data_IF_661972999561
#
_entry.id   IF_661972999561
#
_cell.length_a   1.000
_cell.length_b   1.000
_cell.length_c   1.000
_cell.angle_alpha   90.00
_cell.angle_beta   90.00
_cell.angle_gamma   90.00
#
_symmetry.space_group_name_H-M   'P 1'
#
loop_
_entity.id
_entity.type
_entity.pdbx_description
1 polymer ?
#
# COMPACT_ATOMS: atom_id res chain seq x y z
N UNK A 1 -57.63 -9.25 -10.48
CA UNK A 1 -56.31 -8.60 -11.55
C UNK A 1 -55.73 -8.09 -11.12
N UNK A 2 -54.41 -8.67 -10.99
CA UNK A 2 -53.27 -8.07 -10.73
C UNK A 2 -52.18 -7.03 -12.18
N UNK A 3 -52.19 -5.84 -11.95
CA UNK A 3 -51.43 -5.35 -13.30
C UNK A 3 -50.11 -6.25 -13.69
N UNK A 4 -50.11 -6.44 -15.09
CA UNK A 4 -49.19 -6.91 -15.51
C UNK A 4 -48.02 -6.13 -15.65
N UNK A 5 -46.29 -6.49 -15.53
CA UNK A 5 -45.51 -6.39 -14.64
C UNK A 5 -44.86 -5.37 -15.87
N UNK A 6 -44.77 -3.90 -15.53
CA UNK A 6 -44.16 -3.00 -16.30
C UNK A 6 -42.79 -3.15 -16.93
N UNK A 7 -42.71 -3.87 -18.28
CA UNK A 7 -40.67 -3.83 -18.69
C UNK A 7 -40.84 -2.52 -18.73
N UNK A 8 -39.36 -2.08 -17.91
CA UNK A 8 -38.72 -1.36 -18.16
C UNK A 8 -38.51 -0.93 -19.69
N UNK A 9 -38.93 0.77 -19.75
CA UNK A 9 -38.55 1.53 -20.97
C UNK A 9 -37.22 1.15 -21.73
N UNK A 10 -37.44 0.67 -22.90
CA UNK A 10 -36.26 0.38 -23.73
C UNK A 10 -34.81 1.27 -23.27
N UNK A 11 -34.96 2.66 -23.21
CA UNK A 11 -34.01 3.88 -22.83
C UNK A 11 -33.45 3.21 -21.60
N UNK A 12 -34.13 3.08 -20.94
CA UNK A 12 -33.39 2.48 -19.81
C UNK A 12 -32.38 1.18 -19.51
N UNK A 13 -33.07 0.17 -20.45
CA UNK A 13 -31.88 -1.11 -20.72
C UNK A 13 -31.04 -0.51 -21.16
N UNK A 14 -30.86 0.17 -22.64
CA UNK A 14 -29.69 0.54 -23.51
C UNK A 14 -28.97 1.74 -22.56
N UNK A 15 -29.65 2.57 -21.76
CA UNK A 15 -28.49 3.21 -20.58
C UNK A 15 -27.91 2.12 -19.55
N UNK A 16 -28.44 1.15 -19.55
CA UNK A 16 -27.91 0.20 -18.43
C UNK A 16 -26.85 -0.70 -18.94
N UNK A 17 -27.22 -0.90 -20.11
CA UNK A 17 -26.56 -1.91 -21.06
C UNK A 17 -24.96 -1.03 -21.25
N UNK A 18 -25.19 0.01 -21.86
CA UNK A 18 -23.29 1.18 -21.59
C UNK A 18 -22.90 1.79 -19.94
N UNK A 19 -23.47 0.58 -19.63
CA UNK A 19 -22.86 1.33 -17.97
C UNK A 19 -22.28 0.12 -17.69
N UNK A 20 -22.13 -0.79 -18.25
CA UNK A 20 -22.04 -2.28 -17.65
C UNK A 20 -20.64 -2.33 -17.70
N UNK A 21 -19.58 -3.23 -16.50
CA UNK A 21 -18.02 -3.56 -16.77
C UNK A 21 -17.73 -4.74 -17.63
N UNK A 22 -17.33 -3.83 -18.99
CA UNK A 22 -16.43 -4.66 -19.68
C UNK A 22 -15.35 -5.62 -19.70
N UNK A 23 -14.86 -6.35 -20.17
CA UNK A 23 -13.84 -6.98 -20.09
C UNK A 23 -12.01 -6.02 -20.36
N UNK A 24 -12.40 -5.40 -21.11
CA UNK A 24 -11.37 -4.04 -21.23
C UNK A 24 -11.35 -3.40 -20.63
N UNK A 25 -12.64 -2.78 -20.10
CA UNK A 25 -12.15 -1.60 -19.10
C UNK A 25 -11.98 -2.31 -17.54
N UNK A 26 -12.37 -3.84 -17.27
CA UNK A 26 -12.00 -4.66 -16.31
C UNK A 26 -10.32 -4.42 -16.16
N UNK A 27 -9.95 -5.42 -17.35
CA UNK A 27 -8.16 -4.66 -17.45
C UNK A 27 -7.25 -3.57 -17.52
N UNK A 28 -7.98 -2.58 -17.81
CA UNK A 28 -8.17 -0.91 -17.87
C UNK A 28 -7.98 -0.62 -16.34
N UNK A 29 -8.96 -1.14 -15.53
CA UNK A 29 -8.92 -0.64 -13.97
C UNK A 29 -7.98 -1.95 -13.51
N UNK A 30 -7.34 -2.81 -13.56
CA UNK A 30 -6.77 -3.37 -13.19
C UNK A 30 -5.42 -3.05 -13.67
N UNK A 31 -5.30 -2.61 -14.88
CA UNK A 31 -3.64 -2.01 -15.15
C UNK A 31 -3.55 -0.48 -14.21
N UNK A 32 -4.60 0.17 -14.36
CA UNK A 32 -4.59 1.75 -13.51
C UNK A 32 -4.43 1.30 -12.33
N UNK A 33 -5.25 0.42 -11.15
CA UNK A 33 -4.73 -0.07 -9.92
C UNK A 33 -3.13 -0.36 -9.51
N UNK A 34 -2.75 -1.32 -10.51
CA UNK A 34 -1.22 -1.46 -10.90
C UNK A 34 -0.33 -0.40 -10.90
N UNK A 35 0.06 0.10 -11.57
CA UNK A 35 0.48 1.50 -11.97
C UNK A 35 0.05 2.28 -10.09
N UNK A 36 -0.76 2.87 -9.96
CA UNK A 36 -1.18 3.38 -9.29
C UNK A 36 -0.47 3.27 -7.41
N UNK A 37 -0.51 1.51 -7.21
CA UNK A 37 0.09 1.20 -6.13
C UNK A 37 1.41 1.31 -6.67
N UNK A 38 1.89 1.25 -7.52
CA UNK A 38 3.33 1.27 -8.05
C UNK A 38 3.73 3.09 -7.32
N UNK A 39 3.71 3.97 -7.80
CA UNK A 39 3.99 4.98 -7.10
C UNK A 39 3.54 5.11 -5.94
N UNK A 40 3.25 4.46 -4.81
CA UNK A 40 3.53 4.17 -2.85
C UNK A 40 4.15 3.33 -3.03
N UNK A 41 4.92 2.36 -3.54
CA UNK A 41 5.19 0.95 -2.62
C UNK A 41 6.80 0.76 -3.85
N UNK A 42 7.53 1.65 -4.50
CA UNK A 42 8.53 1.45 -5.34
C UNK A 42 9.46 2.39 -4.93
N UNK A 43 8.97 3.76 -3.77
CA UNK A 43 9.81 4.32 -3.28
C UNK A 43 11.12 3.97 -2.65
N UNK A 44 10.74 2.86 -1.45
CA UNK A 44 12.06 2.12 -0.73
C UNK A 44 13.28 1.90 -1.37
N UNK A 45 13.27 1.40 -2.49
CA UNK A 45 14.48 0.86 -3.24
C UNK A 45 15.17 2.25 -3.78
N UNK A 46 14.85 2.94 -3.84
CA UNK A 46 14.88 4.12 -4.38
C UNK A 46 15.56 5.49 -3.05
N UNK A 47 14.93 4.79 -1.97
CA UNK A 47 15.59 5.96 -0.75
C UNK A 47 17.52 6.31 -1.04
N UNK A 48 18.19 5.16 -1.17
CA UNK A 48 19.61 5.49 -1.02
C UNK A 48 20.03 6.14 -2.52
N UNK A 49 19.57 6.04 -3.57
CA UNK A 49 20.03 6.88 -4.86
C UNK A 49 20.03 8.18 -4.96
N UNK A 50 18.16 8.28 -4.58
CA UNK A 50 17.66 9.71 -4.12
C UNK A 50 18.25 10.82 -3.01
N UNK A 51 18.37 9.95 -1.90
CA UNK A 51 19.50 10.43 -1.02
C UNK A 51 20.80 11.26 -1.25
N UNK A 52 21.52 10.13 -1.69
CA UNK A 52 22.69 10.54 -2.50
C UNK A 52 22.75 11.61 -3.45
N UNK A 53 22.10 11.63 -4.52
CA UNK A 53 21.70 12.73 -5.72
C UNK A 53 21.51 14.19 -5.10
N UNK A 54 20.20 14.20 -4.03
CA UNK A 54 19.87 14.96 -3.47
C UNK A 54 20.79 15.58 -1.99
N UNK A 55 21.95 15.14 -2.28
CA UNK A 55 22.55 15.38 -0.69
C UNK A 55 21.29 15.66 0.69
N UNK A 56 20.25 14.29 0.84
CA UNK A 56 19.64 14.19 1.74
C UNK A 56 20.70 13.63 2.96
N UNK A 57 20.78 14.15 4.48
CA UNK A 57 21.08 13.41 5.23
C UNK A 57 20.65 11.93 5.12
N UNK A 58 22.03 10.76 5.68
CA UNK A 58 21.05 9.10 5.98
C UNK A 58 19.98 9.51 7.03
N UNK A 59 19.98 10.20 8.07
CA UNK A 59 18.94 10.19 8.76
C UNK A 59 17.67 10.65 8.38
N UNK A 60 17.59 11.41 7.09
CA UNK A 60 16.18 12.48 6.75
C UNK A 60 15.94 11.24 5.32
N UNK A 61 16.67 9.76 4.88
CA UNK A 61 16.86 9.32 3.51
C UNK A 61 15.76 8.79 4.02
N UNK A 62 14.98 8.24 4.93
CA UNK A 62 13.47 7.58 5.25
C UNK A 62 12.18 8.53 4.62
N UNK A 63 12.48 9.81 4.32
CA UNK A 63 11.31 10.66 4.09
C UNK A 63 11.11 10.34 2.42
N UNK A 64 12.07 10.00 1.42
CA UNK A 64 11.80 9.42 0.36
C UNK A 64 10.69 8.51 0.45
N UNK A 65 10.63 7.33 1.62
CA UNK A 65 9.81 6.34 1.52
C UNK A 65 8.68 6.70 2.07
N UNK A 66 8.53 7.65 3.29
CA UNK A 66 7.41 7.93 4.03
C UNK A 66 6.19 8.97 3.03
N UNK A 67 7.00 10.41 2.83
CA UNK A 67 6.15 11.00 2.01
C UNK A 67 4.93 10.75 1.32
N UNK A 68 5.33 9.88 0.15
CA UNK A 68 4.12 9.35 -0.55
C UNK A 68 3.31 8.67 0.02
N UNK A 69 2.93 7.58 1.40
CA UNK A 69 2.82 7.15 2.24
C UNK A 69 1.59 8.07 2.96
N UNK A 70 2.39 9.16 3.74
CA UNK A 70 1.86 10.18 4.44
C UNK A 70 0.72 10.73 3.16
N UNK A 71 1.16 11.24 2.29
CA UNK A 71 0.34 11.94 1.33
C UNK A 71 -0.95 10.61 1.01
N UNK A 72 -0.69 9.47 0.68
CA UNK A 72 -1.65 8.77 0.43
C UNK A 72 -2.98 8.97 1.43
N UNK A 73 -1.95 8.65 2.59
CA UNK A 73 -2.72 8.89 4.08
C UNK A 73 -4.08 10.46 4.14
N UNK A 74 -3.34 11.06 3.99
CA UNK A 74 -4.19 12.77 3.37
C UNK A 74 -5.05 12.64 2.24
N UNK A 75 -4.50 12.29 1.37
CA UNK A 75 -5.47 11.44 -0.06
C UNK A 75 -6.81 10.82 0.55
N UNK A 76 -6.49 9.56 1.30
CA UNK A 76 -7.71 8.54 1.80
C UNK A 76 -8.63 9.54 2.60
N UNK A 77 -8.32 10.27 3.32
CA UNK A 77 -8.76 11.13 4.26
C UNK A 77 -9.81 12.00 3.85
N UNK A 78 -9.34 12.92 2.76
CA UNK A 78 -9.80 14.24 2.36
C UNK A 78 -10.09 14.19 0.40
N UNK A 79 -9.83 13.21 0.14
CA UNK A 79 -10.27 13.19 -1.73
C UNK A 79 -10.85 12.24 -1.69
N UNK A 80 -10.54 10.97 -1.31
CA UNK A 80 -11.70 10.13 -1.16
C UNK A 80 -13.00 9.84 -0.77
N UNK A 81 -13.69 10.91 0.00
CA UNK A 81 -14.86 11.22 0.46
C UNK A 81 -15.47 11.81 -0.73
N UNK A 82 -15.15 12.85 -1.83
CA UNK A 82 -15.10 13.13 -3.02
C UNK A 82 -15.73 12.63 -3.88
N UNK A 83 -15.29 11.29 -3.67
CA UNK A 83 -16.02 10.10 -4.79
C UNK A 83 -17.98 10.01 -4.75
N UNK A 84 -18.07 10.28 -3.31
CA UNK A 84 -19.48 10.47 -2.93
C UNK A 84 -20.50 11.20 -3.49
N UNK A 85 -19.76 12.61 -3.41
CA UNK A 85 -19.78 13.96 -4.05
C UNK A 85 -19.76 14.52 -5.54
N UNK A 86 -18.69 13.96 -6.16
CA UNK A 86 -18.84 14.20 -7.68
C UNK A 86 -18.62 13.28 -8.68
N UNK A 87 -18.71 13.67 -10.06
CA UNK A 87 -18.87 12.59 -10.77
C UNK A 87 -17.25 12.15 -10.88
N UNK A 88 -17.92 10.52 -11.33
CA UNK A 88 -16.48 9.51 -10.57
C UNK A 88 -15.56 9.71 -11.80
N UNK A 89 -15.87 10.00 -12.99
CA UNK A 89 -14.86 10.36 -13.78
C UNK A 89 -14.67 11.38 -13.79
N UNK A 90 -14.32 12.37 -13.69
CA UNK A 90 -14.12 13.80 -13.38
C UNK A 90 -13.08 13.62 -12.13
N UNK A 91 -13.44 12.65 -11.38
CA UNK A 91 -12.49 13.27 -9.99
C UNK A 91 -11.25 12.06 -10.58
N UNK A 92 -11.71 11.15 -10.32
CA UNK A 92 -10.97 10.01 -11.19
C UNK A 92 -9.20 10.42 -12.43
N UNK A 93 -9.92 11.21 -13.39
CA UNK A 93 -9.33 11.68 -14.28
C UNK A 93 -8.13 12.26 -13.99
N UNK A 94 -8.90 13.68 -13.16
CA UNK A 94 -7.80 14.61 -12.38
C UNK A 94 -7.11 14.38 -11.36
N UNK A 95 -7.45 13.41 -10.71
CA UNK A 95 -6.37 12.99 -9.20
C UNK A 95 -5.25 12.35 -10.21
N UNK A 96 -5.27 11.45 -11.05
CA UNK A 96 -4.34 10.97 -12.32
C UNK A 96 -3.53 11.68 -12.75
N UNK A 97 -4.14 13.25 -13.55
CA UNK A 97 -3.03 14.00 -14.06
C UNK A 97 -2.62 14.66 -13.33
N UNK A 98 -2.95 14.82 -11.76
CA UNK A 98 -2.50 16.06 -10.60
C UNK A 98 -1.23 14.82 -10.55
N UNK A 99 -1.37 13.41 -10.29
CA UNK A 99 -0.52 12.80 -9.81
C UNK A 99 0.67 12.78 -10.83
N UNK A 100 0.39 12.40 -12.40
CA UNK A 100 1.13 12.78 -13.64
C UNK A 100 1.93 13.88 -13.30
N UNK A 101 1.44 14.93 -13.02
CA UNK A 101 2.57 16.19 -12.91
C UNK A 101 3.25 16.24 -11.65
N UNK A 102 2.51 15.51 -10.57
CA UNK A 102 3.85 15.63 -9.60
C UNK A 102 4.94 14.90 -10.02
N UNK A 103 4.30 13.52 -10.50
CA UNK A 103 6.12 12.58 -10.39
C UNK A 103 7.19 13.40 -11.71
N UNK A 104 6.56 13.87 -12.92
CA UNK A 104 7.27 15.09 -13.52
C UNK A 104 8.05 15.87 -12.80
N UNK A 105 6.91 16.69 -12.08
CA UNK A 105 8.16 17.45 -10.95
C UNK A 105 8.85 16.87 -10.05
N UNK A 106 8.81 15.62 -9.70
CA UNK A 106 9.81 14.88 -8.74
C UNK A 106 10.62 13.92 -9.47
N UNK A 107 10.54 14.12 -10.73
CA UNK A 107 11.71 13.49 -11.97
C UNK A 107 12.77 14.60 -12.20
N UNK A 108 12.24 16.15 -12.42
CA UNK A 108 12.78 16.79 -12.93
C UNK A 108 13.58 17.52 -11.46
N UNK A 109 12.71 17.37 -10.34
CA UNK A 109 13.58 18.00 -9.34
C UNK A 109 14.68 18.26 -8.95
N UNK A 110 15.52 18.87 -8.61
CA UNK A 110 16.69 19.90 -8.65
C UNK A 110 17.49 19.52 -7.26
N UNK A 111 16.63 20.30 -5.89
CA UNK A 111 16.41 19.84 -5.06
C UNK A 111 15.85 19.17 -3.82
N UNK A 112 16.11 18.71 -3.05
CA UNK A 112 15.38 17.87 -1.93
C UNK A 112 13.96 18.29 -1.69
N UNK A 113 13.68 19.40 -0.53
CA UNK A 113 12.37 19.85 -0.56
C UNK A 113 11.21 19.88 -1.67
N UNK A 114 11.90 20.51 -2.88
CA UNK A 114 10.47 20.21 -4.59
C UNK A 114 10.47 18.91 -4.80
N UNK A 115 11.88 17.80 -4.68
CA UNK A 115 11.29 16.77 -4.76
C UNK A 115 10.20 15.84 -3.42
N UNK A 116 10.34 16.06 -2.32
CA UNK A 116 9.45 15.44 -1.27
C UNK A 116 8.57 16.17 -1.59
N UNK A 117 8.75 17.40 -1.55
CA UNK A 117 6.99 18.09 -1.47
C UNK A 117 5.99 17.12 -3.33
N UNK A 118 6.61 17.17 -4.01
CA UNK A 118 6.27 16.46 -5.41
C UNK A 118 5.58 15.30 -4.71
N UNK A 119 6.70 14.25 -4.43
CA UNK A 119 6.19 12.96 -4.17
C UNK A 119 5.11 12.89 -2.87
N UNK A 120 5.01 13.62 -2.22
CA UNK A 120 3.87 13.86 -1.51
C UNK A 120 2.68 14.14 -1.59
N UNK A 121 2.57 14.77 -2.70
CA UNK A 121 1.26 15.33 -3.61
C UNK A 121 0.88 14.41 -4.44
N UNK A 122 2.20 13.82 -5.01
CA UNK A 122 2.08 12.56 -6.03
C UNK A 122 0.78 11.20 -5.14
N UNK A 123 1.31 10.76 -3.83
CA UNK A 123 1.34 10.03 -3.01
C UNK A 123 -0.61 10.33 -2.86
N UNK A 124 -0.54 11.52 -2.40
CA UNK A 124 -2.08 12.10 -1.89
C UNK A 124 -3.41 11.68 -3.21
N UNK A 125 -3.20 12.34 -4.51
CA UNK A 125 -3.94 11.95 -5.69
C UNK A 125 -3.74 10.34 -5.83
N UNK A 126 -2.54 9.74 -5.49
CA UNK A 126 -2.80 8.09 -5.71
C UNK A 126 -4.16 7.29 -5.38
N UNK A 127 -4.67 8.12 -4.53
CA UNK A 127 -5.88 7.69 -3.55
C UNK A 127 -6.73 7.24 -4.97
N UNK A 128 -6.75 7.11 -5.89
CA UNK A 128 -7.71 6.99 -7.22
C UNK A 128 -7.97 5.56 -7.34
N UNK A 129 -7.28 4.26 -6.46
CA UNK A 129 -7.73 2.71 -6.49
C UNK A 129 -8.92 3.31 -5.63
N UNK A 130 -8.58 3.84 -4.47
CA UNK A 130 -10.16 3.82 -3.28
C UNK A 130 -11.30 4.46 -4.20
N UNK A 131 -11.49 4.97 -5.48
CA UNK A 131 -12.74 4.84 -7.01
C UNK A 131 -12.44 3.98 -7.62
N UNK A 132 -11.41 3.42 -7.78
CA UNK A 132 -11.77 2.60 -9.28
C UNK A 132 -12.09 1.57 -8.68
N UNK A 133 -11.82 1.02 -7.51
CA UNK A 133 -12.31 -0.85 -7.06
C UNK A 133 -13.75 -0.47 -6.71
N UNK A 134 -14.14 -0.01 -5.57
CA UNK A 134 -15.47 0.63 -5.78
C UNK A 134 -16.78 1.22 -7.03
N UNK A 135 -15.96 1.49 -8.30
CA UNK A 135 -16.81 1.91 -9.36
C UNK A 135 -16.34 0.34 -10.20
N UNK A 136 -15.63 -0.30 -9.95
CA UNK A 136 -16.15 -1.81 -11.02
C UNK A 136 -17.04 -2.44 -9.85
N UNK A 137 -16.89 -2.50 -8.96
CA UNK A 137 -18.13 -3.07 -8.08
C UNK A 137 -19.65 -2.76 -8.38
N UNK A 138 -19.75 -1.46 -8.56
CA UNK A 138 -21.02 -0.84 -8.93
C UNK A 138 -21.09 -0.59 -10.58
N UNK A 139 -20.35 -1.37 -11.32
CA UNK A 139 -20.59 -1.02 -13.31
C UNK A 139 -20.64 -2.81 -13.02
N UNK A 140 -20.55 -3.44 -12.06
CA UNK A 140 -20.57 -5.12 -12.65
C UNK A 140 -21.95 -5.77 -12.39
N UNK A 141 -22.42 -6.61 -12.67
CA UNK A 141 -24.01 -7.30 -12.86
C UNK A 141 -23.95 -8.10 -11.29
N UNK A 142 -24.77 -7.89 -10.84
CA UNK A 142 -25.33 -7.91 -9.55
C UNK A 142 -24.24 -9.33 -8.85
N UNK A 143 -24.71 -10.27 -9.98
CA UNK A 143 -24.15 -11.77 -9.29
C UNK A 143 -22.56 -12.11 -9.74
N UNK A 144 -21.75 -10.83 -10.56
CA UNK A 144 -20.39 -10.89 -10.99
C UNK A 144 -19.37 -9.88 -10.53
N UNK A 145 -20.31 -9.13 -9.21
CA UNK A 145 -19.30 -7.71 -8.32
C UNK A 145 -18.47 -8.58 -7.58
N UNK A 146 -18.19 -9.76 -7.18
CA UNK A 146 -17.70 -10.38 -6.19
C UNK A 146 -16.18 -10.22 -7.24
N UNK A 147 -16.44 -11.42 -8.75
CA UNK A 147 -15.08 -11.39 -9.47
C UNK A 147 -14.66 -10.21 -9.98
N UNK A 148 -15.28 -9.02 -10.02
CA UNK A 148 -15.27 -8.14 -11.11
C UNK A 148 -13.89 -7.32 -9.93
N UNK A 149 -14.39 -6.86 -8.53
CA UNK A 149 -13.41 -6.60 -7.56
C UNK A 149 -12.08 -7.44 -7.91
N UNK A 150 -12.38 -8.93 -7.98
CA UNK A 150 -11.38 -9.80 -7.17
C UNK A 150 -10.27 -9.18 -8.52
N UNK A 151 -10.75 -9.21 -9.95
CA UNK A 151 -10.16 -9.16 -11.01
C UNK A 151 -9.31 -7.31 -11.00
N UNK A 152 -9.62 -6.86 -10.60
CA UNK A 152 -9.05 -5.28 -10.46
C UNK A 152 -8.22 -5.17 -9.06
N UNK A 153 -8.47 -6.32 -7.76
CA UNK A 153 -7.59 -6.27 -6.94
C UNK A 153 -6.21 -7.12 -7.31
N UNK A 154 -6.37 -7.78 -8.16
CA UNK A 154 -5.29 -8.46 -8.98
C UNK A 154 -4.06 -7.81 -9.49
N UNK A 155 -4.65 -6.54 -9.90
CA UNK A 155 -3.64 -5.27 -10.40
C UNK A 155 -2.80 -4.80 -8.91
N UNK A 156 -3.60 -4.64 -8.19
CA UNK A 156 -2.98 -4.15 -7.19
C UNK A 156 -1.87 -5.21 -6.57
N UNK A 157 -2.45 -6.13 -6.40
CA UNK A 157 -1.28 -7.42 -5.87
C UNK A 157 -0.26 -7.40 -6.76
N UNK A 158 -0.28 -7.40 -8.49
CA UNK A 158 0.76 -7.31 -9.33
C UNK A 158 1.51 -5.97 -9.25
N UNK A 159 1.07 -5.02 -8.62
CA UNK A 159 1.95 -4.09 -8.48
C UNK A 159 2.77 -3.83 -7.56
N UNK A 160 1.99 -4.36 -6.03
CA UNK A 160 2.78 -4.31 -5.13
C UNK A 160 4.28 -5.32 -5.20
N UNK A 161 3.69 -6.35 -6.10
CA UNK A 161 4.78 -7.44 -6.57
C UNK A 161 5.93 -6.72 -7.47
N UNK A 162 5.16 -6.44 -7.87
CA UNK A 162 6.16 -5.59 -9.43
C UNK A 162 7.30 -4.51 -9.27
N UNK A 163 6.38 -3.64 -7.92
CA UNK A 163 7.09 -1.76 -7.69
C UNK A 163 8.35 -2.24 -7.51
N UNK A 164 8.79 -2.40 -6.51
CA UNK A 164 10.26 -2.77 -6.01
C UNK A 164 11.30 -3.32 -7.45
N UNK A 165 11.57 -4.50 -7.50
CA UNK A 165 11.88 -5.02 -9.04
C UNK A 165 12.07 -3.67 -10.26
N UNK A 166 10.58 -3.49 -10.40
CA UNK A 166 10.55 -2.53 -11.51
C UNK A 166 11.62 -1.44 -10.72
N UNK A 167 11.37 -0.55 -10.02
CA UNK A 167 12.61 0.34 -9.51
C UNK A 167 13.62 0.37 -9.47
N UNK A 168 14.48 -0.79 -9.00
CA UNK A 168 15.81 -1.27 -9.01
C UNK A 168 15.78 -1.09 -9.97
N UNK A 169 15.22 -2.30 -11.09
CA UNK A 169 15.79 -2.53 -12.49
C UNK A 169 16.10 -1.04 -13.65
N UNK A 170 15.07 -0.40 -13.64
CA UNK A 170 15.05 1.32 -14.07
C UNK A 170 16.16 2.11 -13.40
N UNK A 171 16.17 2.39 -12.24
CA UNK A 171 17.49 2.93 -11.21
C UNK A 171 18.63 2.53 -11.72
N UNK A 172 18.86 1.01 -11.75
CA UNK A 172 20.12 0.73 -12.62
C UNK A 172 20.51 1.04 -14.07
N UNK A 173 19.56 1.03 -14.78
CA UNK A 173 20.00 1.19 -16.44
C UNK A 173 19.95 2.55 -16.61
N UNK A 174 18.76 3.64 -15.75
CA UNK A 174 18.44 5.08 -16.70
C UNK A 174 18.39 6.15 -15.55
N UNK A 175 19.11 5.86 -14.18
CA UNK A 175 18.34 6.36 -13.08
C UNK A 175 17.29 6.89 -12.26
N UNK A 176 17.21 7.06 -11.14
CA UNK A 176 15.99 7.67 -10.61
C UNK A 176 14.62 8.58 -10.86
N UNK A 177 15.43 9.37 -11.96
CA UNK A 177 15.02 10.26 -12.30
C UNK A 177 13.82 9.85 -13.30
N UNK A 178 14.08 8.82 -14.08
CA UNK A 178 13.74 8.24 -15.06
C UNK A 178 13.38 7.16 -14.82
N UNK A 179 12.69 6.52 -13.31
CA UNK A 179 11.86 6.29 -12.91
C UNK A 179 10.43 6.93 -12.56
N UNK A 180 10.42 8.22 -12.17
CA UNK A 180 9.72 8.87 -12.01
C UNK A 180 8.88 9.18 -13.13
N UNK A 181 9.95 9.81 -14.05
CA UNK A 181 9.33 10.04 -15.88
C UNK A 181 8.29 8.89 -16.29
N UNK A 182 9.24 7.77 -16.58
CA UNK A 182 8.15 6.77 -16.70
C UNK A 182 6.90 6.75 -16.11
N UNK A 183 6.59 6.65 -14.68
CA UNK A 183 5.63 6.33 -13.85
C UNK A 183 4.44 8.04 -14.39
N UNK A 184 4.60 8.79 -14.47
CA UNK A 184 4.22 10.00 -14.95
C UNK A 184 4.11 10.04 -16.02
N UNK A 185 4.15 9.21 -17.35
CA UNK A 185 4.10 9.26 -18.50
C UNK A 185 2.54 7.94 -18.38
N UNK A 186 3.26 6.81 -17.87
CA UNK A 186 2.01 5.91 -17.68
C UNK A 186 0.84 6.83 -16.92
N UNK A 187 0.47 7.04 -15.90
CA UNK A 187 -0.37 8.16 -14.85
C UNK A 187 -1.04 8.89 -15.93
N UNK A 188 -0.38 9.69 -17.23
CA UNK A 188 -0.90 10.50 -17.91
C UNK A 188 -2.24 9.75 -19.24
N UNK A 189 -0.68 8.59 -19.47
CA UNK A 189 -1.90 7.92 -20.18
C UNK A 189 -3.14 7.20 -19.81
N UNK A 190 -2.96 7.03 -18.70
CA UNK A 190 -3.80 6.31 -17.78
C UNK A 190 -4.83 7.00 -17.69
N UNK A 191 -4.98 8.65 -17.22
CA UNK A 191 -6.19 9.69 -17.01
C UNK A 191 -6.21 9.87 -18.34
N UNK A 192 -5.80 9.90 -19.71
CA UNK A 192 -6.34 10.24 -21.11
C UNK A 192 -7.31 8.69 -21.36
N UNK A 193 -6.71 7.33 -21.05
CA UNK A 193 -7.39 6.50 -21.46
C UNK A 193 -8.46 6.68 -20.42
N UNK A 194 -9.04 6.82 -19.51
CA UNK A 194 -9.92 6.51 -18.67
C UNK A 194 -10.59 7.96 -19.00
N UNK A 195 -10.41 8.80 -19.33
CA UNK A 195 -11.17 10.34 -19.86
C UNK A 195 -12.03 9.85 -21.16
N UNK A 196 -11.46 9.11 -21.70
CA UNK A 196 -12.26 7.96 -23.02
C UNK A 196 -13.06 6.88 -22.79
N UNK A 197 -13.10 6.17 -21.74
CA UNK A 197 -13.62 5.25 -21.74
C UNK A 197 -14.66 4.82 -20.88
N UNK A 198 -14.36 5.93 -20.15
CA UNK A 198 -14.87 5.57 -18.61
C UNK A 198 -16.00 6.38 -18.17
N UNK A 199 -17.41 5.60 -18.19
CA UNK A 199 -18.59 6.69 -18.15
C UNK A 199 -19.17 7.14 -17.29
N UNK A 200 -19.80 8.42 -17.68
CA UNK A 200 -19.85 9.32 -16.74
C UNK A 200 -21.01 8.87 -15.72
N UNK A 201 -20.49 8.78 -14.59
CA UNK A 201 -21.08 8.54 -13.38
C UNK A 201 -21.16 9.36 -12.09
N UNK A 202 -22.79 10.23 -11.75
CA UNK A 202 -22.67 11.00 -10.43
C UNK A 202 -23.73 9.91 -9.74
N UNK A 203 -22.66 10.23 -8.46
CA UNK A 203 -23.18 9.32 -6.91
C UNK A 203 -24.42 10.13 -6.80
N UNK A 204 -25.70 9.46 -6.33
CA UNK A 204 -26.56 9.91 -5.52
C UNK A 204 -26.35 10.14 -4.19
N UNK A 205 -25.19 10.88 -3.47
CA UNK A 205 -25.87 11.12 -2.00
C UNK A 205 -26.05 12.65 -1.59
N UNK A 206 -27.33 12.79 -1.18
CA UNK A 206 -27.66 13.87 -0.76
C UNK A 206 -26.70 14.31 0.44
N UNK A 207 -25.58 14.20 0.86
CA UNK A 207 -24.60 14.01 1.91
C UNK A 207 -23.88 15.45 1.49
N UNK A 208 -23.39 16.07 2.57
CA UNK A 208 -22.33 17.32 2.25
C UNK A 208 -20.80 17.04 2.77
N UNK A 209 -20.12 17.50 2.14
CA UNK A 209 -18.67 17.02 2.34
C UNK A 209 -18.20 17.36 3.70
N UNK A 210 -18.95 17.96 4.28
CA UNK A 210 -18.53 18.81 5.94
C UNK A 210 -19.24 17.33 6.73
N UNK A 211 -20.48 17.03 6.18
CA UNK A 211 -21.11 16.16 7.08
C UNK A 211 -20.31 14.26 7.13
N UNK A 212 -19.40 14.33 5.74
CA UNK A 212 -18.46 13.05 5.65
C UNK A 212 -17.21 13.14 6.25
N UNK A 213 -16.55 14.28 6.45
CA UNK A 213 -15.34 14.71 7.11
C UNK A 213 -15.98 14.00 8.63
N UNK A 214 -17.05 14.57 9.36
CA UNK A 214 -17.08 15.10 10.53
C UNK A 214 -17.91 13.44 11.12
N UNK A 215 -18.26 12.33 9.86
CA UNK A 215 -18.77 11.20 9.95
C UNK A 215 -17.27 10.60 10.75
N UNK A 216 -16.29 10.50 9.96
CA UNK A 216 -15.13 10.21 10.19
C UNK A 216 -14.89 10.14 11.37
N UNK A 217 -14.49 10.78 12.24
CA UNK A 217 -14.09 11.69 13.19
C UNK A 217 -15.47 11.00 14.56
N UNK A 218 -16.34 10.67 13.90
CA UNK A 218 -17.64 10.25 14.51
C UNK A 218 -17.13 8.56 14.95
N UNK A 219 -17.02 8.33 13.82
CA UNK A 219 -17.20 6.51 13.13
C UNK A 219 -15.40 6.44 14.20
N UNK A 220 -14.54 7.36 14.25
CA UNK A 220 -13.39 7.14 15.01
C UNK A 220 -13.45 6.83 16.70
N UNK A 221 -14.51 7.91 17.51
CA UNK A 221 -14.68 8.18 18.77
C UNK A 221 -15.12 6.72 18.61
N UNK A 222 -16.25 6.38 18.15
CA UNK A 222 -17.49 5.42 18.55
C UNK A 222 -17.07 3.79 18.72
N UNK A 223 -16.02 3.40 17.46
CA UNK A 223 -15.84 2.00 17.40
C UNK A 223 -14.38 1.77 17.69
N UNK A 224 -14.16 0.91 19.03
CA UNK A 224 -12.88 0.90 19.90
C UNK A 224 -12.31 -0.33 19.23
N UNK A 225 -13.21 -1.54 18.01
CA UNK A 225 -12.51 -2.52 17.14
C UNK A 225 -11.71 -2.03 15.79
N UNK A 226 -12.06 -0.74 15.14
CA UNK A 226 -11.52 0.11 14.48
C UNK A 226 -10.46 0.70 15.03
N UNK A 227 -9.94 1.14 16.14
CA UNK A 227 -8.85 2.05 17.16
C UNK A 227 -8.05 0.98 17.02
N UNK A 228 -8.18 -0.21 17.53
CA UNK A 228 -7.74 -1.29 17.69
C UNK A 228 -6.91 -1.95 16.79
N UNK A 229 -7.90 -2.42 15.93
CA UNK A 229 -6.81 -3.25 14.65
C UNK A 229 -6.25 -1.80 13.68
N UNK A 230 -6.27 -0.41 13.64
CA UNK A 230 -6.30 0.13 12.89
C UNK A 230 -4.54 0.34 13.82
N UNK A 231 -4.30 0.59 15.13
CA UNK A 231 -3.10 0.66 15.80
C UNK A 231 -2.05 -0.35 15.57
N UNK A 232 -2.89 -1.61 15.76
CA UNK A 232 -2.11 -2.95 15.25
C UNK A 232 -1.14 -3.01 13.92
N UNK A 233 -2.37 -2.63 12.85
CA UNK A 233 -1.61 -2.75 11.46
C UNK A 233 -0.60 -1.33 11.24
N UNK A 234 -0.80 -0.14 11.94
CA UNK A 234 0.07 1.05 11.72
C UNK A 234 1.37 0.73 12.36
N UNK A 235 1.58 -0.12 13.47
CA UNK A 235 2.96 -0.46 14.06
C UNK A 235 3.45 -1.34 13.08
N UNK A 236 2.91 -2.70 12.52
CA UNK A 236 3.10 -3.90 11.95
C UNK A 236 3.74 -3.07 10.35
N UNK A 237 2.59 -1.89 10.04
CA UNK A 237 3.05 -1.75 8.88
C UNK A 237 4.57 -0.24 9.55
N UNK A 238 4.78 -0.01 10.21
CA UNK A 238 6.07 0.93 11.11
C UNK A 238 6.90 0.00 10.79
N UNK A 239 6.80 -1.50 11.44
CA UNK A 239 7.97 -1.96 11.54
C UNK A 239 8.68 -2.54 10.09
N UNK A 240 7.44 -3.37 9.36
CA UNK A 240 7.31 -3.44 7.86
C UNK A 240 8.19 -2.23 6.97
N UNK A 241 7.83 -1.25 6.79
CA UNK A 241 8.72 0.23 6.01
C UNK A 241 9.84 0.35 6.48
N UNK A 242 10.10 0.25 7.81
CA UNK A 242 11.98 -0.10 8.49
C UNK A 242 12.29 -0.87 7.87
N UNK A 243 12.20 -2.23 7.87
CA UNK A 243 12.99 -3.19 7.72
C UNK A 243 13.06 -2.94 6.22
N UNK A 244 12.42 -2.74 5.08
CA UNK A 244 12.17 -2.66 3.24
C UNK A 244 13.36 -1.48 3.07
N UNK A 245 12.94 -0.11 3.88
CA UNK A 245 13.68 0.91 3.65
C UNK A 245 15.23 0.73 4.34
N UNK A 246 15.50 0.16 5.48
CA UNK A 246 16.57 -0.22 5.73
C UNK A 246 17.33 -1.29 4.87
N UNK A 247 16.84 -2.61 4.65
CA UNK A 247 17.66 -3.48 3.71
C UNK A 247 18.07 -3.33 2.48
N UNK A 248 17.65 -2.14 1.78
CA UNK A 248 18.03 -1.43 0.67
C UNK A 248 19.47 -0.88 0.83
N UNK A 249 19.31 -0.23 1.56
CA UNK A 249 20.73 0.34 2.51
C UNK A 249 21.75 -0.73 2.83
N UNK A 250 21.15 -1.92 3.39
CA UNK A 250 22.28 -3.16 3.96
C UNK A 250 23.09 -3.91 2.54
N UNK A 251 22.00 -4.23 1.40
CA UNK A 251 22.31 -5.51 1.16
C UNK A 251 23.43 -4.18 -0.58
N UNK A 252 23.60 -3.13 -0.51
CA UNK A 252 24.29 -2.40 -1.24
C UNK A 252 25.91 -2.61 -0.68
N UNK A 253 25.92 -2.71 0.50
CA UNK A 253 26.97 -3.09 1.43
C UNK A 253 27.68 -4.42 1.56
N UNK A 254 28.93 -4.49 1.70
CA UNK A 254 29.91 -5.67 2.13
C UNK A 254 29.09 -6.53 2.85
N UNK A 255 29.24 -7.50 3.05
CA UNK A 255 29.63 -8.59 1.94
C UNK A 255 28.65 -8.95 1.07
N UNK A 256 27.85 -8.01 0.75
CA UNK A 256 26.22 -8.52 -0.07
C UNK A 256 26.56 -8.32 -1.21
N UNK A 257 27.27 -6.52 -1.44
CA UNK A 257 27.57 -5.62 -2.67
C UNK A 257 26.54 -5.63 -3.64
N UNK A 258 25.09 -6.19 -3.37
CA UNK A 258 24.37 -6.11 -4.74
C UNK A 258 24.19 -5.61 -5.43
N UNK A 259 24.23 -5.42 -6.50
CA UNK A 259 23.63 -4.58 -8.04
C UNK A 259 22.23 -4.34 -7.94
N UNK A 260 21.86 -3.47 -9.48
CA UNK A 260 20.17 -3.34 -9.46
C UNK A 260 19.75 -4.79 -9.45
N UNK A 261 20.03 -5.58 -10.30
CA UNK A 261 19.43 -6.67 -10.51
C UNK A 261 19.61 -7.93 -9.54
N UNK A 262 20.36 -7.44 -8.60
CA UNK A 262 20.68 -8.38 -7.42
C UNK A 262 19.15 -7.85 -6.46
N UNK A 263 19.56 -6.29 -6.71
CA UNK A 263 18.37 -5.58 -5.75
C UNK A 263 16.62 -5.92 -6.22
N UNK A 264 16.99 -6.18 -7.56
CA UNK A 264 15.75 -6.67 -8.02
C UNK A 264 14.93 -8.15 -7.80
N UNK A 265 16.03 -9.21 -7.67
CA UNK A 265 15.61 -10.46 -7.35
C UNK A 265 15.18 -10.12 -5.88
N UNK A 266 15.71 -9.92 -4.69
CA UNK A 266 15.91 -9.70 -3.45
C UNK A 266 14.52 -9.19 -3.43
N UNK A 267 14.16 -8.32 -3.86
CA UNK A 267 12.53 -7.76 -4.16
C UNK A 267 11.69 -8.43 -4.25
N UNK A 268 11.88 -9.94 -4.97
CA UNK A 268 10.88 -11.06 -4.98
C UNK A 268 10.36 -11.69 -3.65
N UNK A 269 11.15 -11.40 -2.90
CA UNK A 269 10.33 -12.00 -1.52
C UNK A 269 9.65 -11.73 -1.10
N UNK A 270 8.66 -10.43 -1.17
CA UNK A 270 7.92 -9.85 -1.29
C UNK A 270 6.43 -10.61 -2.18
N UNK A 271 6.80 -11.72 -2.72
CA UNK A 271 5.78 -12.11 -2.98
C UNK A 271 4.95 -12.82 -2.37
N UNK A 272 5.32 -13.49 -1.54
CA UNK A 272 4.79 -13.87 -0.11
C UNK A 272 3.36 -13.80 0.22
N UNK A 273 3.75 -12.18 0.30
CA UNK A 273 2.26 -11.39 0.42
C UNK A 273 0.89 -11.78 -0.20
N UNK A 274 1.33 -11.69 -1.57
CA UNK A 274 0.24 -12.37 -2.62
C UNK A 274 -0.35 -13.20 -2.09
N UNK A 275 0.47 -14.37 -1.75
CA UNK A 275 -0.22 -16.21 -1.44
C UNK A 275 -0.85 -15.97 0.02
N UNK A 276 -0.09 -14.72 0.60
CA UNK A 276 -0.83 -15.47 2.36
C UNK A 276 -2.05 -14.36 2.17
N UNK A 277 -2.81 -13.42 1.70
CA UNK A 277 -3.73 -12.79 1.54
C UNK A 277 -4.63 -13.44 1.21
N UNK A 278 -5.02 -14.29 0.59
CA UNK A 278 -5.79 -15.31 0.08
C UNK A 278 -6.56 -16.43 1.45
N UNK A 279 -4.63 -16.74 1.67
CA UNK A 279 -4.81 -17.45 2.62
C UNK A 279 -5.28 -17.41 4.15
N UNK A 280 -4.88 -16.04 4.46
CA UNK A 280 -5.29 -15.20 5.89
C UNK A 280 -6.84 -14.88 5.79
N UNK A 281 -7.07 -14.70 4.52
CA UNK A 281 -8.52 -14.18 4.34
C UNK A 281 -9.18 -15.68 4.71
N UNK A 282 -9.44 -16.53 4.08
CA UNK A 282 -9.96 -17.94 4.30
C UNK A 282 -10.01 -18.51 5.23
N UNK A 283 -8.71 -18.22 6.33
CA UNK A 283 -8.56 -18.88 7.59
C UNK A 283 -9.71 -17.44 8.40
N UNK A 284 -9.78 -16.59 8.13
CA UNK A 284 -10.38 -15.73 8.75
C UNK A 284 -12.17 -15.45 8.35
N UNK A 285 -12.78 -16.14 7.52
CA UNK A 285 -13.80 -16.31 6.93
C UNK A 285 -14.35 -17.88 7.90
N UNK A 286 -13.70 -19.11 8.57
CA UNK A 286 -13.50 -19.59 9.21
C UNK A 286 -13.85 -19.35 10.47
N UNK A 287 -13.53 -18.10 11.14
CA UNK A 287 -13.87 -17.76 12.20
C UNK A 287 -12.22 -17.75 12.96
N UNK A 288 -11.11 -18.32 12.69
CA UNK A 288 -10.48 -18.45 13.35
C UNK A 288 -8.68 -17.42 13.16
N UNK A 289 -9.93 -16.15 12.82
CA UNK A 289 -9.14 -14.97 13.27
C UNK A 289 -8.30 -14.67 14.06
N UNK A 290 -8.95 -15.10 15.86
CA UNK A 290 -8.18 -15.12 16.63
C UNK A 290 -7.10 -15.90 17.09
N UNK A 291 -6.84 -16.89 16.38
CA UNK A 291 -5.53 -17.71 16.63
C UNK A 291 -4.30 -16.98 15.40
N UNK A 292 -4.80 -16.58 14.08
CA UNK A 292 -4.15 -16.33 13.20
C UNK A 292 -3.37 -15.27 13.31
N UNK A 293 -3.95 -14.23 13.76
CA UNK A 293 -3.24 -12.71 14.05
C UNK A 293 -1.77 -13.03 14.78
N UNK A 294 -2.28 -13.56 16.51
CA UNK A 294 -0.39 -13.96 16.67
C UNK A 294 0.55 -14.71 16.26
N UNK A 295 -0.13 -15.49 14.96
CA UNK A 295 0.57 -16.29 14.20
C UNK A 295 1.74 -15.59 13.22
N UNK A 296 0.68 -14.51 12.59
CA UNK A 296 1.32 -12.81 11.70
C UNK A 296 2.14 -12.46 12.47
N UNK A 297 2.06 -12.14 13.67
CA UNK A 297 2.73 -11.58 14.46
C UNK A 297 3.98 -12.45 14.80
N UNK A 298 4.38 -13.94 15.45
CA UNK A 298 4.92 -14.46 15.37
C UNK A 298 5.97 -14.61 14.10
N UNK A 299 5.54 -14.58 12.52
CA UNK A 299 6.26 -14.62 11.76
C UNK A 299 7.06 -13.18 11.17
N UNK A 300 6.63 -11.94 11.82
CA UNK A 300 7.63 -11.01 11.75
C UNK A 300 8.32 -10.66 12.59
N UNK A 301 8.15 -11.45 14.15
CA UNK A 301 9.35 -11.65 14.76
C UNK A 301 10.17 -12.31 14.65
N UNK A 302 10.10 -13.41 13.81
CA UNK A 302 11.23 -14.53 13.56
C UNK A 302 11.81 -13.74 12.69
N UNK A 303 11.17 -13.17 11.34
CA UNK A 303 12.15 -12.74 10.64
C UNK A 303 12.71 -11.68 10.84
N UNK A 304 12.41 -10.75 11.64
CA UNK A 304 13.05 -9.77 12.22
C UNK A 304 14.51 -10.23 12.70
N UNK A 305 14.38 -11.42 13.61
CA UNK A 305 15.60 -12.13 14.67
C UNK A 305 16.76 -12.81 13.49
N UNK A 306 15.88 -13.09 12.58
CA UNK A 306 16.57 -13.79 11.12
C UNK A 306 17.32 -12.89 10.43
N UNK A 307 16.70 -11.43 10.36
CA UNK A 307 17.31 -10.34 9.90
C UNK A 307 18.56 -10.09 10.35
N UNK A 308 18.10 -9.70 11.73
CA UNK A 308 19.70 -9.08 12.66
C UNK A 308 21.06 -10.22 12.63
N UNK A 309 20.32 -11.85 12.65
CA UNK A 309 21.17 -12.61 12.67
C UNK A 309 22.14 -12.28 11.37
N UNK A 310 21.62 -12.57 10.09
CA UNK A 310 22.22 -12.36 8.75
C UNK A 310 22.84 -11.24 8.53
N UNK A 311 21.90 -10.13 8.54
CA UNK A 311 22.79 -8.77 8.17
C UNK A 311 23.46 -8.24 9.30
N UNK A 312 23.06 -8.66 10.46
CA UNK A 312 24.00 -7.32 11.65
C UNK A 312 25.23 -8.06 12.46
N UNK A 313 25.12 -9.82 12.13
CA UNK A 313 25.37 -10.82 13.38
C UNK A 313 25.17 -10.54 14.35
N UNK A 314 23.85 -10.85 14.87
CA UNK A 314 23.13 -11.45 15.86
C UNK A 314 23.59 -12.41 16.17
N UNK A 315 23.54 -13.01 17.84
CA UNK A 315 24.31 -14.30 17.92
C UNK A 315 25.31 -15.07 17.29
N UNK A 316 26.36 -14.21 17.03
CA UNK A 316 27.70 -14.66 16.94
C UNK A 316 27.91 -15.08 14.73
N UNK A 317 26.81 -14.79 14.41
CA UNK A 317 26.68 -15.47 13.52
C UNK A 317 27.76 -14.89 12.31
N UNK A 318 28.76 -15.66 11.51
CA UNK A 318 29.86 -15.22 10.60
C UNK A 318 29.23 -14.92 9.28
N UNK A 319 29.05 -13.50 9.00
CA UNK A 319 28.48 -12.94 7.82
C UNK A 319 29.26 -12.85 6.73
N UNK A 320 30.89 -12.49 7.27
CA UNK A 320 31.59 -11.97 6.55
C UNK A 320 32.49 -13.26 5.97
N UNK A 321 32.03 -14.64 6.31
CA UNK A 321 32.65 -16.04 6.06
C UNK A 321 31.60 -17.01 5.19
N UNK A 322 30.19 -16.35 5.39
CA UNK A 322 29.25 -17.45 4.72
C UNK A 322 28.37 -16.30 4.28
N UNK A 323 28.30 -15.27 3.37
CA UNK A 323 27.84 -13.98 2.72
C UNK A 323 26.36 -15.10 2.29
N UNK A 324 26.42 -15.85 1.11
CA UNK A 324 25.36 -16.64 0.28
C UNK A 324 24.50 -17.15 1.42
N UNK A 325 25.20 -18.01 2.54
CA UNK A 325 23.68 -18.21 3.81
C UNK A 325 22.88 -16.89 3.99
N UNK A 326 23.80 -15.92 4.59
CA UNK A 326 22.94 -14.60 5.16
C UNK A 326 22.58 -13.95 3.85
N UNK A 327 22.75 -13.94 3.19
CA UNK A 327 21.56 -13.52 2.34
C UNK A 327 20.34 -14.28 1.67
N UNK A 328 20.72 -15.67 1.76
CA UNK A 328 19.39 -16.29 1.70
C UNK A 328 18.38 -16.77 2.79
N UNK A 329 18.97 -16.04 3.97
CA UNK A 329 18.36 -16.02 5.19
C UNK A 329 17.84 -14.65 5.18
N UNK A 330 18.42 -13.79 4.88
CA UNK A 330 17.55 -12.75 4.56
C UNK A 330 16.57 -12.41 3.62
N UNK A 331 16.75 -13.61 2.75
CA UNK A 331 15.17 -13.46 1.70
C UNK A 331 14.44 -14.24 2.38
N UNK A 332 14.26 -15.09 3.31
CA UNK A 332 13.40 -15.77 4.20
C UNK A 332 12.80 -15.18 5.42
N UNK A 333 13.92 -14.40 5.81
CA UNK A 333 13.41 -13.04 6.62
C UNK A 333 12.40 -12.21 6.15
N UNK A 334 12.62 -11.33 4.69
CA UNK A 334 11.33 -10.87 4.04
C UNK A 334 10.48 -11.62 3.91
N UNK A 335 10.75 -12.56 3.50
CA UNK A 335 9.25 -14.02 3.01
C UNK A 335 8.63 -13.89 4.10
N UNK A 336 9.14 -14.25 5.76
CA UNK A 336 8.19 -14.16 7.35
C UNK A 336 7.67 -12.63 7.45
N UNK A 337 8.14 -11.58 6.95
CA UNK A 337 7.78 -9.88 7.06
C UNK A 337 6.69 -9.89 6.34
N UNK A 338 6.78 -10.16 4.85
CA UNK A 338 5.80 -10.09 4.31
C UNK A 338 4.50 -10.69 4.57
N UNK A 339 4.64 -11.88 4.71
CA UNK A 339 4.00 -13.14 5.30
C UNK A 339 2.86 -12.48 6.34
N UNK A 340 3.60 -11.55 7.79
CA UNK A 340 3.20 -11.56 8.85
C UNK A 340 2.30 -10.17 8.83
N UNK A 341 3.18 -9.62 7.89
CA UNK A 341 2.49 -7.95 7.78
C UNK A 341 1.00 -8.33 6.54
N UNK A 342 1.14 -8.70 5.78
CA UNK A 342 -0.37 -8.92 5.52
C UNK A 342 -0.92 -10.27 5.65
N UNK A 343 -0.76 -10.82 6.61
CA UNK A 343 -1.56 -11.69 7.52
C UNK A 343 -2.04 -10.62 8.46
N UNK A 344 -1.65 -9.99 9.16
CA UNK A 344 -2.30 -8.74 10.48
C UNK A 344 -2.94 -7.97 9.72
N UNK A 345 -2.69 -6.94 8.50
CA UNK A 345 -3.67 -6.18 7.52
C UNK A 345 -4.61 -6.85 6.93
N UNK A 346 -4.85 -7.86 6.73
CA UNK A 346 -5.86 -8.68 5.95
C UNK A 346 -6.94 -9.19 7.05
N UNK A 347 -6.52 -9.79 8.25
CA UNK A 347 -7.48 -10.27 8.82
C UNK A 347 -7.79 -8.81 10.08
N UNK A 348 -7.61 -7.76 10.02
CA UNK A 348 -7.71 -6.29 10.16
C UNK A 348 -9.02 -5.91 9.59
N UNK A 349 -8.69 -5.79 8.38
CA UNK A 349 -9.77 -4.81 7.57
C UNK A 349 -10.45 -6.04 7.65
N UNK A 350 -10.82 -7.47 7.25
CA UNK A 350 -11.82 -7.90 7.59
C UNK A 350 -12.75 -7.46 9.32
N UNK A 351 -11.73 -7.86 10.06
CA UNK A 351 -12.39 -7.58 11.45
C UNK A 351 -13.48 -5.83 11.14
N UNK A 352 -13.01 -5.16 10.64
CA UNK A 352 -13.42 -3.46 10.47
C UNK A 352 -14.97 -3.87 9.59
N UNK A 353 -14.62 -4.04 8.68
CA UNK A 353 -15.80 -4.00 7.03
C UNK A 353 -17.13 -4.97 8.16
N UNK A 354 -16.68 -6.06 9.05
CA UNK A 354 -17.93 -6.68 9.97
C UNK A 354 -18.63 -5.63 10.83
N UNK A 355 -18.41 -4.18 11.04
CA UNK A 355 -18.89 -3.58 11.76
C UNK A 355 -20.10 -2.75 11.62
N UNK A 356 -19.78 -2.10 10.50
CA UNK A 356 -21.20 -1.64 9.58
C UNK A 356 -21.30 -1.97 8.35
N UNK A 357 -22.01 -2.18 7.60
CA UNK A 357 -22.40 -2.41 5.81
C UNK A 357 -22.19 -0.89 5.46
N UNK A 358 -22.60 -0.11 5.76
CA UNK A 358 -23.22 0.65 5.50
C UNK A 358 -22.35 2.21 5.50
N UNK A 359 -21.26 2.24 6.50
CA UNK A 359 -19.93 2.40 6.66
C UNK A 359 -18.27 2.51 5.94
N UNK A 360 -18.84 0.93 5.39
CA UNK A 360 -16.96 0.17 5.21
C UNK A 360 -16.39 0.91 4.58
N UNK A 361 -16.86 1.65 3.03
CA UNK A 361 -15.93 2.77 2.74
C UNK A 361 -15.10 3.57 3.89
N UNK A 362 -15.87 4.09 4.56
CA UNK A 362 -15.37 5.04 5.47
C UNK A 362 -14.76 4.46 6.66
N UNK A 363 -14.81 3.22 6.96
CA UNK A 363 -14.51 2.59 8.09
C UNK A 363 -12.69 1.82 7.70
N UNK A 364 -12.54 1.79 5.88
CA UNK A 364 -11.70 1.22 5.92
C UNK A 364 -10.72 2.40 5.09
N UNK A 365 -11.24 4.12 5.06
CA UNK A 365 -10.32 4.97 4.72
C UNK A 365 -9.74 5.18 6.06
N UNK A 366 -10.15 5.14 7.31
CA UNK A 366 -9.70 4.73 8.39
C UNK A 366 -8.29 4.49 8.92
N UNK A 367 -8.91 3.34 8.63
CA UNK A 367 -7.92 1.92 8.66
C UNK A 367 -6.80 1.80 7.99
N UNK A 368 -6.77 2.64 6.57
CA UNK A 368 -5.72 2.37 5.98
C UNK A 368 -5.04 3.63 5.17
N UNK A 369 -5.83 4.71 5.86
CA UNK A 369 -5.11 6.13 5.99
C UNK A 369 -3.97 5.94 7.86
N UNK A 370 -4.42 5.50 9.06
CA UNK A 370 -4.04 5.09 9.54
C UNK A 370 -2.10 4.09 9.89
N UNK A 371 -2.85 2.83 8.83
CA UNK A 371 -1.98 2.13 8.66
C UNK A 371 -0.44 2.70 7.25
N UNK A 372 -1.17 3.38 7.01
CA UNK A 372 -0.01 4.52 5.63
C UNK A 372 0.99 5.18 6.75
N UNK A 373 0.09 5.85 7.81
CA UNK A 373 0.39 7.02 8.29
C UNK A 373 1.88 6.43 9.50
N UNK A 374 1.47 5.19 9.91
CA UNK A 374 2.19 4.10 10.45
C UNK A 374 3.65 3.81 9.61
N UNK A 375 3.31 3.37 8.27
CA UNK A 375 4.29 2.65 7.33
C UNK A 375 5.45 4.33 7.33
N UNK A 376 5.27 5.59 7.30
CA UNK A 376 5.95 6.43 6.86
C UNK A 376 6.33 6.69 8.16
N UNK A 377 6.00 6.51 9.03
CA UNK A 377 6.77 6.52 10.67
C UNK A 377 7.73 5.54 10.52
N UNK A 378 7.43 4.65 10.30
CA UNK A 378 8.54 3.06 10.47
C UNK A 378 9.85 3.55 9.34
N UNK A 379 9.33 4.19 8.06
CA UNK A 379 10.45 4.40 6.93
C UNK A 379 11.19 5.79 7.54
N UNK A 380 10.79 6.81 8.07
CA UNK A 380 11.69 8.03 8.59
C UNK A 380 12.33 7.34 9.67
N UNK A 381 11.84 6.58 11.06
CA UNK A 381 12.74 5.99 12.01
C UNK A 381 13.73 4.43 11.75
N UNK A 382 13.43 4.44 10.35
CA UNK A 382 14.30 3.42 9.96
C UNK A 382 15.83 4.29 9.40
N UNK A 383 15.84 5.68 9.10
CA UNK A 383 16.92 6.46 8.71
C UNK A 383 17.59 6.78 9.54
N UNK A 384 16.87 6.49 10.39
CA UNK A 384 17.18 7.78 12.29
C UNK A 384 18.20 6.28 12.82
N UNK A 385 17.52 5.02 13.26
CA UNK A 385 18.47 3.80 13.56
C UNK A 385 19.58 3.32 12.97
N UNK A 386 19.74 3.08 11.54
CA UNK A 386 20.75 3.44 10.45
C UNK A 386 21.47 4.22 10.89
N UNK A 387 21.75 5.66 11.21
CA UNK A 387 22.53 6.86 11.29
C UNK A 387 23.80 6.62 12.85
N UNK A 388 22.47 5.86 13.62
CA UNK A 388 22.79 5.48 15.24
C UNK A 388 23.75 4.40 15.01
N UNK A 389 23.11 3.29 14.69
CA UNK A 389 23.75 1.58 14.67
C UNK A 389 23.50 0.99 13.31
N UNK A 390 23.22 1.45 12.60
CA UNK A 390 23.16 0.76 10.99
C UNK A 390 22.56 -0.12 11.33
N UNK A 391 22.58 -1.15 10.39
CA UNK A 391 21.18 -2.54 10.15
C UNK A 391 21.18 -3.06 11.40
N UNK A 392 22.26 -3.07 12.00
CA UNK A 392 21.87 -3.01 13.91
C UNK A 392 20.08 -2.56 14.48
N UNK A 393 20.82 -1.58 14.33
CA UNK A 393 19.61 -0.51 14.88
C UNK A 393 18.14 -0.56 14.13
N UNK A 394 18.16 -1.03 12.93
CA UNK A 394 17.09 -1.27 11.63
C UNK A 394 16.36 -2.12 12.23
N UNK A 395 17.37 -3.54 12.88
CA UNK A 395 16.35 -4.44 13.16
C UNK A 395 15.92 -4.31 14.43
N UNK A 396 17.06 -3.81 15.51
CA UNK A 396 16.49 -3.95 16.80
C UNK A 396 14.72 -2.74 17.06
N UNK A 397 14.47 -1.68 16.05
CA UNK A 397 13.51 -1.00 15.79
C UNK A 397 12.20 -1.60 15.43
N UNK A 398 12.34 -2.73 14.46
CA UNK A 398 11.58 -3.71 13.87
C UNK A 398 11.48 -4.27 14.86
N UNK A 399 12.38 -5.18 15.60
CA UNK A 399 11.95 -6.21 17.07
C UNK A 399 11.38 -5.27 17.84
N UNK A 400 10.91 -4.06 18.08
CA UNK A 400 10.27 -3.57 19.15
C UNK A 400 9.19 -2.67 18.83
N UNK A 401 9.21 -2.89 17.53
CA UNK A 401 7.75 -2.48 16.69
C UNK A 401 7.18 -3.76 16.65
N UNK A 402 7.48 -4.94 16.25
CA UNK A 402 6.47 -6.03 16.04
C UNK A 402 6.05 -6.49 17.48
N UNK A 403 7.18 -6.60 18.70
CA UNK A 403 6.98 -6.95 19.80
C UNK A 403 5.65 -6.18 20.28
N UNK A 404 5.69 -4.90 20.30
CA UNK A 404 4.81 -3.94 20.80
C UNK A 404 3.65 -4.36 19.81
N UNK A 405 3.15 -4.60 18.90
CA UNK A 405 1.88 -5.00 17.89
C UNK A 405 1.25 -6.80 18.83
N UNK A 406 2.44 -7.48 19.08
CA UNK A 406 2.36 -8.57 19.61
C UNK A 406 1.71 -8.75 20.88
N UNK A 407 2.82 -8.00 21.71
CA UNK A 407 1.43 -7.75 23.01
C UNK A 407 0.68 -7.32 23.28
N UNK A 408 0.33 -6.29 22.63
CA UNK A 408 -0.84 -5.19 22.10
C UNK A 408 -1.79 -6.03 22.06
N UNK A 409 -1.47 -7.43 20.79
CA UNK A 409 -3.01 -8.32 20.96
C UNK A 409 -3.31 -9.27 21.96
N UNK A 410 -2.24 -9.65 22.03
CA UNK A 410 -2.05 -10.37 23.94
C UNK A 410 -3.23 -10.00 24.99
N UNK A 411 -2.55 -8.50 25.08
CA UNK A 411 -3.46 -7.80 26.19
C UNK A 411 -4.67 -7.32 25.90
N UNK A 412 -4.87 -7.06 24.45
CA UNK A 412 -6.21 -6.78 23.91
C UNK A 412 -7.33 -8.28 24.04
N UNK A 413 -6.76 -9.03 24.03
CA UNK A 413 -7.67 -10.70 24.58
C UNK A 413 -7.55 -10.97 25.67
N UNK A 414 -6.90 -11.03 26.28
CA UNK A 414 -6.61 -11.32 27.71
C UNK A 414 -7.95 -10.50 28.76
N UNK A 415 -8.42 -9.05 28.05
CA UNK A 415 -9.80 -8.58 28.50
C UNK A 415 -11.10 -8.66 28.05
N UNK A 416 -11.28 -9.71 27.29
CA UNK A 416 -12.22 -10.04 26.54
C UNK A 416 -12.40 -11.46 27.06
#
# INVERSE_FOLDING_TARGET
MQPPPRHPPIVAKVEQAATQLTAPLTALFAFAVCVIIINLTAAQPLTGPVSRSLHLPVSLSGLVAMLPQLGYAVGMLFLVPLADLLENRRLTVTTLACCALMLALAASAATAPWFLLAVCLAGATSCAIQILVPLAAAMAHPDRRGSAVGNVMSGVMLGILLSRPFASLIEGAFGWRAFYGVLAALDALLALALWRWLPLRHPGSGETYRGLIASLGTLWRREKVLRRYAYSAAVVMAGFSAFWTGIGLRLVQAPFSLDSHGMALFALAGVAGTIVAPLAGKIGDRGHSATAMPVAHLLLLIGVLLAGSAGAGWFGMPIAEHPQLALGLLVIAAILLDAGAVGDQTLGRRAINMLDPNARSRLNGLFVGVFFVGGGIGAVAAGTAWAIAGWGGVCALCLALCALAFVGDLLARARH
#
